data_IF_604341013986
#
_entry.id   IF_604341013986
#
_cell.length_a   1.000
_cell.length_b   1.000
_cell.length_c   1.000
_cell.angle_alpha   90.00
_cell.angle_beta   90.00
_cell.angle_gamma   90.00
#
_symmetry.space_group_name_H-M   'P 1'
#
loop_
_entity.id
_entity.type
_entity.pdbx_description
1 polymer ?
#
# COMPACT_ATOMS: atom_id res chain seq x y z
N UNK A 1 -11.76 -4.12 -4.51
CA UNK A 1 -11.46 -2.87 -4.47
C UNK A 1 -10.36 -2.13 -3.46
N UNK A 2 -10.27 -2.63 -2.08
CA UNK A 2 -9.50 -2.27 -1.25
C UNK A 2 -7.79 -2.76 -2.05
N UNK A 3 -7.51 -4.37 -1.73
CA UNK A 3 -6.59 -4.79 -2.81
C UNK A 3 -6.43 -3.97 -3.95
N UNK A 4 -7.19 -3.56 -4.69
CA UNK A 4 -6.21 -2.91 -5.98
C UNK A 4 -6.37 -1.28 -5.91
N UNK A 5 -6.57 -0.79 -5.45
CA UNK A 5 -6.26 0.54 -4.21
C UNK A 5 -5.01 0.57 -4.19
N UNK A 6 -5.12 -0.33 -2.74
CA UNK A 6 -3.83 -0.44 -1.99
C UNK A 6 -2.44 -1.00 -3.09
N UNK A 7 -2.61 -2.25 -3.90
CA UNK A 7 -1.81 -2.47 -5.31
C UNK A 7 -1.01 -1.35 -5.71
N UNK A 8 -2.38 -0.32 -6.46
CA UNK A 8 -2.23 0.88 -7.52
C UNK A 8 -1.08 1.88 -6.63
N UNK A 9 -1.43 1.92 -5.30
CA UNK A 9 -0.57 2.76 -4.48
C UNK A 9 0.75 2.47 -4.15
N UNK A 10 0.59 1.88 -4.47
CA UNK A 10 2.44 1.41 -3.74
C UNK A 10 3.26 1.14 -5.22
N UNK A 11 2.41 0.30 -6.22
CA UNK A 11 3.02 0.66 -7.86
C UNK A 11 3.61 2.36 -8.31
N UNK A 12 2.46 3.27 -8.11
CA UNK A 12 2.61 4.41 -8.34
C UNK A 12 3.92 5.16 -7.18
N UNK A 13 3.69 4.71 -5.95
CA UNK A 13 4.98 5.38 -5.18
C UNK A 13 5.94 4.69 -5.49
N UNK A 14 6.13 3.41 -5.96
CA UNK A 14 7.34 2.95 -6.60
C UNK A 14 7.93 3.48 -7.53
N UNK A 15 6.97 3.51 -8.74
CA UNK A 15 6.66 4.56 -10.25
C UNK A 15 7.71 5.55 -9.69
N UNK A 16 7.32 6.65 -9.17
CA UNK A 16 7.72 7.57 -8.92
C UNK A 16 9.49 7.44 -8.23
N UNK A 17 9.58 6.47 -7.45
CA UNK A 17 10.75 6.62 -6.99
C UNK A 17 11.90 6.20 -7.52
N UNK A 18 12.05 5.93 -8.78
CA UNK A 18 12.73 4.63 -9.47
C UNK A 18 12.36 5.45 -11.34
N UNK A 19 11.49 6.55 -11.00
CA UNK A 19 11.62 7.09 -12.22
C UNK A 19 10.72 5.88 -13.67
N UNK A 20 9.66 5.80 -13.20
CA UNK A 20 8.52 4.78 -14.70
C UNK A 20 7.51 5.19 -14.38
N UNK A 21 7.23 4.93 -15.43
CA UNK A 21 5.69 5.62 -15.41
C UNK A 21 4.36 3.90 -15.36
N UNK A 22 3.60 3.81 -14.85
CA UNK A 22 2.88 2.64 -14.08
C UNK A 22 1.72 3.06 -15.02
N UNK A 23 0.86 1.75 -15.76
CA UNK A 23 -0.35 1.93 -16.65
C UNK A 23 -1.21 1.09 -15.43
N UNK A 24 -2.28 1.72 -15.01
CA UNK A 24 -2.84 1.50 -14.03
C UNK A 24 -3.76 -0.62 -14.36
N UNK A 25 -4.43 0.03 -15.68
CA UNK A 25 -4.78 -1.15 -16.87
C UNK A 25 -4.15 -2.44 -16.79
N UNK A 26 -3.00 -1.95 -16.81
CA UNK A 26 -2.19 -3.77 -16.98
C UNK A 26 -2.08 -3.92 -15.51
N UNK A 27 -1.86 -3.32 -14.22
CA UNK A 27 -1.87 -3.68 -13.11
C UNK A 27 -3.13 -4.54 -12.49
N UNK A 28 -4.01 -3.99 -12.86
CA UNK A 28 -5.44 -4.28 -12.86
C UNK A 28 -5.44 -5.84 -13.26
N UNK A 29 -5.19 -6.21 -15.07
CA UNK A 29 -4.94 -7.14 -15.49
C UNK A 29 -4.14 -8.24 -14.75
N UNK A 30 -3.05 -7.60 -14.66
CA UNK A 30 -2.22 -8.56 -13.67
C UNK A 30 -2.65 -9.02 -12.35
N UNK A 31 -3.03 -8.15 -11.32
CA UNK A 31 -3.64 -8.67 -10.37
C UNK A 31 -5.25 -9.85 -10.62
N UNK A 32 -5.63 -9.64 -11.47
CA UNK A 32 -6.80 -9.92 -12.19
C UNK A 32 -6.44 -11.69 -12.32
N UNK A 33 -5.60 -11.81 -13.38
CA UNK A 33 -5.03 -13.32 -13.59
C UNK A 33 -4.31 -14.17 -12.36
N UNK A 34 -3.62 -13.12 -11.34
CA UNK A 34 -2.94 -13.63 -10.46
C UNK A 34 -4.05 -14.44 -9.60
N UNK A 35 -5.31 -13.44 -9.25
CA UNK A 35 -6.20 -13.92 -8.37
C UNK A 35 -7.21 -14.66 -9.16
N UNK A 36 -7.31 -15.27 -10.39
CA UNK A 36 -7.89 -16.17 -11.11
C UNK A 36 -7.13 -17.17 -10.78
N UNK A 37 -5.88 -17.16 -11.27
CA UNK A 37 -5.17 -18.61 -11.20
C UNK A 37 -4.70 -18.98 -9.81
N UNK A 38 -4.69 -18.23 -8.71
CA UNK A 38 -4.06 -18.38 -7.58
C UNK A 38 -5.01 -19.25 -6.39
N UNK A 39 -6.58 -19.37 -6.49
CA UNK A 39 -7.39 -20.38 -5.84
C UNK A 39 -7.09 -22.01 -6.24
N UNK A 40 -6.55 -22.35 -7.70
CA UNK A 40 -6.05 -23.38 -8.10
C UNK A 40 -4.60 -24.37 -7.61
N UNK A 41 -4.11 -23.42 -6.56
CA UNK A 41 -3.20 -23.66 -6.13
C UNK A 41 -3.20 -23.58 -4.68
N UNK A 42 -4.17 -22.95 -4.07
CA UNK A 42 -4.80 -22.77 -2.46
C UNK A 42 -4.48 -21.75 -2.53
N UNK A 43 -3.85 -20.33 -3.31
CA UNK A 43 -3.43 -19.14 -2.83
C UNK A 43 -4.37 -18.46 -2.38
N UNK A 44 -4.45 -17.89 -1.01
CA UNK A 44 -5.57 -16.46 -0.83
C UNK A 44 -5.14 -15.21 -1.55
N UNK A 45 -6.33 -14.43 -1.70
CA UNK A 45 -6.46 -13.14 -2.55
C UNK A 45 -4.87 -12.77 -2.41
N UNK A 46 -3.95 -12.23 -3.56
CA UNK A 46 -3.10 -11.65 -3.96
C UNK A 46 -2.70 -10.22 -3.81
N UNK A 47 -2.20 -9.78 -3.35
CA UNK A 47 -1.75 -8.04 -3.51
C UNK A 47 -0.26 -7.79 -3.86
N UNK A 48 -0.16 -6.60 -3.97
CA UNK A 48 1.14 -5.78 -3.53
C UNK A 48 1.68 -5.82 -2.54
N UNK A 49 2.88 -5.75 -1.38
CA UNK A 49 3.38 -5.54 -0.67
C UNK A 49 4.17 -4.13 -0.56
N UNK A 50 4.02 -3.30 0.25
CA UNK A 50 4.92 -2.21 0.64
C UNK A 50 6.30 -2.72 1.22
N UNK A 51 6.73 -3.11 1.91
CA UNK A 51 7.57 -4.17 3.17
C UNK A 51 8.37 -4.61 1.94
N UNK A 52 7.81 -5.85 1.14
CA UNK A 52 8.83 -6.50 0.23
C UNK A 52 8.91 -5.81 -0.89
N UNK A 53 8.18 -4.83 -1.26
CA UNK A 53 9.14 -3.81 -2.82
C UNK A 53 9.80 -3.03 -2.00
N UNK A 54 9.53 -2.69 -0.69
CA UNK A 54 10.72 -1.52 -0.70
C UNK A 54 12.13 -2.27 -0.86
N UNK A 55 12.28 -3.57 -0.03
CA UNK A 55 13.24 -4.28 0.18
C UNK A 55 13.60 -5.01 -1.09
N UNK A 56 12.71 -5.07 -1.91
CA UNK A 56 13.34 -5.48 -3.79
C UNK A 56 14.10 -4.36 -3.88
N UNK A 57 13.34 -3.06 -4.36
CA UNK A 57 14.12 -1.58 -4.81
C UNK A 57 15.02 -1.44 -4.00
N UNK A 58 15.80 -1.36 -2.94
CA UNK A 58 16.88 -0.89 -2.37
C UNK A 58 17.74 -1.82 -2.38
N UNK A 59 17.65 -3.57 -2.67
CA UNK A 59 18.41 -4.42 -2.70
C UNK A 59 18.51 -4.42 -4.70
N UNK A 60 18.50 -3.24 -5.30
CA UNK A 60 18.92 -3.06 -6.79
C UNK A 60 18.15 -3.61 -7.56
N UNK A 61 16.89 -4.60 -7.18
CA UNK A 61 16.17 -5.51 -8.42
C UNK A 61 15.82 -4.75 -9.82
N UNK A 62 15.72 -4.57 -10.45
CA UNK A 62 15.24 -4.07 -11.54
C UNK A 62 14.06 -5.18 -13.23
N UNK A 63 14.14 -5.96 -12.54
CA UNK A 63 13.38 -7.17 -13.02
C UNK A 63 12.61 -8.05 -12.50
N UNK A 64 11.21 -8.47 -13.12
CA UNK A 64 10.38 -9.78 -12.64
C UNK A 64 10.79 -10.68 -12.54
N UNK A 65 12.08 -11.28 -13.12
CA UNK A 65 12.50 -12.54 -12.58
C UNK A 65 13.05 -12.78 -11.06
N UNK A 66 12.98 -11.36 -10.21
CA UNK A 66 13.43 -11.83 -9.07
C UNK A 66 11.80 -12.56 -8.43
N UNK A 67 10.96 -12.56 -8.86
CA UNK A 67 9.73 -13.09 -8.40
C UNK A 67 9.83 -14.74 -8.86
N UNK A 68 10.70 -15.12 -9.29
CA UNK A 68 10.60 -16.70 -9.82
C UNK A 68 11.66 -16.98 -8.71
N UNK A 69 12.66 -16.04 -8.76
CA UNK A 69 13.96 -16.52 -7.58
C UNK A 69 12.98 -16.43 -6.11
N UNK A 70 12.59 -15.86 -5.70
CA UNK A 70 11.53 -16.00 -4.43
C UNK A 70 10.72 -16.90 -4.24
N UNK A 71 10.07 -17.05 -5.44
CA UNK A 71 9.35 -18.52 -5.32
C UNK A 71 9.75 -19.66 -5.32
N UNK A 72 10.95 -20.14 -5.99
CA UNK A 72 11.01 -20.55 -5.74
C UNK A 72 12.68 -20.90 -4.62
N UNK A 73 13.07 -20.09 -3.99
CA UNK A 73 13.16 -20.19 -2.33
C UNK A 73 12.35 -20.65 -1.43
N UNK A 74 11.28 -19.92 -1.57
CA UNK A 74 10.08 -20.39 -0.86
C UNK A 74 9.65 -22.02 -0.72
N UNK A 75 9.52 -22.55 -2.38
CA UNK A 75 9.09 -23.87 -2.61
C UNK A 75 10.24 -24.62 -1.60
N UNK A 76 11.55 -24.35 -1.82
CA UNK A 76 12.87 -25.14 -1.54
C UNK A 76 12.58 -25.02 0.03
N UNK A 77 12.01 -23.86 0.56
CA UNK A 77 12.27 -23.85 2.18
C UNK A 77 10.90 -24.84 2.74
N UNK A 78 9.87 -24.94 2.12
CA UNK A 78 9.01 -25.85 2.90
C UNK A 78 9.19 -27.07 2.38
N UNK A 79 10.02 -27.62 1.83
CA UNK A 79 10.55 -28.89 1.31
C UNK A 79 11.94 -29.62 2.31
N UNK A 80 12.75 -28.26 2.74
CA UNK A 80 13.67 -28.87 3.37
C UNK A 80 14.02 -27.98 4.97
N UNK A 81 13.42 -26.89 4.85
CA UNK A 81 13.41 -26.24 6.41
C UNK A 81 11.99 -26.33 6.90
N UNK A 82 11.30 -26.80 6.82
CA UNK A 82 9.85 -27.36 7.43
C UNK A 82 9.70 -27.78 8.92
N UNK A 83 11.33 -28.78 9.39
CA UNK A 83 11.50 -29.42 10.19
C UNK A 83 12.15 -28.59 11.42
N UNK A 84 12.25 -27.30 10.85
CA UNK A 84 13.32 -26.33 11.95
C UNK A 84 12.48 -25.36 11.87
N UNK A 85 11.50 -25.26 11.30
CA UNK A 85 10.04 -24.03 11.46
C UNK A 85 9.40 -24.12 12.66
N UNK A 86 9.13 -25.44 12.25
CA UNK A 86 8.37 -25.92 13.86
C UNK A 86 8.95 -25.69 14.92
N UNK A 87 10.05 -25.25 15.10
CA UNK A 87 10.53 -24.82 16.73
C UNK A 87 10.52 -23.23 17.03
N UNK A 88 9.63 -22.76 15.62
CA UNK A 88 10.10 -21.24 15.86
C UNK A 88 8.68 -21.08 16.61
N UNK A 89 8.75 -20.47 18.02
CA UNK A 89 8.28 -19.41 19.09
C UNK A 89 7.14 -18.68 18.15
N UNK A 90 5.72 -18.49 18.62
CA UNK A 90 4.64 -17.69 18.00
C UNK A 90 5.51 -16.41 18.50
N UNK A 91 6.17 -16.08 19.48
CA UNK A 91 6.61 -14.62 20.29
C UNK A 91 7.23 -14.00 19.30
N UNK A 92 8.20 -15.02 18.27
CA UNK A 92 8.78 -14.56 17.50
C UNK A 92 8.62 -14.01 16.22
N UNK A 93 7.57 -14.89 15.57
CA UNK A 93 6.93 -14.12 15.14
C UNK A 93 5.81 -12.99 15.40
N UNK A 94 5.31 -13.20 16.22
CA UNK A 94 4.81 -11.67 16.94
C UNK A 94 5.80 -10.84 16.68
N UNK A 95 6.88 -10.81 17.37
CA UNK A 95 7.78 -9.85 17.31
C UNK A 95 8.30 -8.90 15.95
N UNK A 96 8.53 -10.22 14.63
CA UNK A 96 8.81 -9.62 13.46
C UNK A 96 7.49 -9.19 12.80
N UNK A 97 6.70 -9.52 13.47
CA UNK A 97 5.07 -8.72 12.58
C UNK A 97 5.11 -7.18 13.54
N UNK A 98 5.79 -6.53 14.28
CA UNK A 98 5.50 -5.07 14.85
C UNK A 98 6.56 -4.80 14.22
N UNK A 99 7.65 -5.48 14.14
CA UNK A 99 9.00 -4.91 13.81
C UNK A 99 8.86 -4.49 12.34
N UNK A 100 8.43 -4.91 11.14
CA UNK A 100 7.72 -4.89 9.85
C UNK A 100 6.58 -3.58 9.72
N UNK A 101 5.79 -4.00 10.73
CA UNK A 101 4.76 -3.09 10.41
C UNK A 101 5.38 -1.83 10.62
N UNK A 102 6.65 -1.42 11.82
CA UNK A 102 6.94 -0.41 12.09
C UNK A 102 7.69 0.48 11.27
N UNK A 103 8.32 -0.35 9.95
CA UNK A 103 8.77 0.54 9.00
C UNK A 103 7.66 1.22 8.03
N UNK A 104 6.54 0.98 8.22
CA UNK A 104 5.41 1.81 7.60
C UNK A 104 4.56 2.66 8.29
N UNK A 105 4.74 2.72 9.51
CA UNK A 105 3.55 3.97 9.91
C UNK A 105 4.41 4.61 9.47
N UNK A 106 3.33 5.55 9.35
CA UNK A 106 3.90 7.71 9.06
C UNK A 106 4.44 8.53 9.69
N UNK A 107 5.41 8.88 9.59
CA UNK A 107 6.58 9.40 9.91
C UNK A 107 5.98 10.80 10.28
N UNK A 108 6.61 11.54 11.62
CA UNK A 108 6.24 12.70 12.04
C UNK A 108 6.36 13.81 10.97
N UNK A 109 7.21 13.97 10.17
CA UNK A 109 7.72 14.79 9.17
C UNK A 109 6.31 14.89 8.41
N UNK A 110 5.93 13.82 7.75
CA UNK A 110 4.61 13.65 6.79
C UNK A 110 3.19 14.01 7.64
N UNK A 111 3.10 14.01 8.74
CA UNK A 111 2.19 14.64 9.80
C UNK A 111 2.17 16.06 9.80
N UNK A 112 3.32 16.89 9.88
CA UNK A 112 3.82 18.29 10.09
C UNK A 112 3.52 18.97 8.87
N UNK A 113 3.65 17.94 7.47
CA UNK A 113 3.52 18.47 6.16
C UNK A 113 1.90 18.98 6.35
N UNK A 114 0.97 18.12 6.33
CA UNK A 114 -0.08 17.69 6.64
C UNK A 114 -0.92 18.87 7.13
N UNK A 115 -0.61 19.35 8.49
CA UNK A 115 -0.83 20.87 9.14
C UNK A 115 0.10 21.70 8.58
N UNK A 116 0.95 21.99 8.21
CA UNK A 116 1.38 22.98 7.32
C UNK A 116 1.41 23.57 5.63
N UNK A 117 0.36 22.15 5.15
CA UNK A 117 -0.26 22.79 3.42
C UNK A 117 -1.51 23.21 4.25
N UNK A 118 -2.54 21.98 4.93
CA UNK A 118 -4.23 22.61 5.16
C UNK A 118 -4.33 21.68 6.48
N UNK A 119 -4.43 22.11 7.68
CA UNK A 119 -4.78 21.74 8.64
C UNK A 119 -6.62 20.37 8.97
N UNK A 120 -7.51 20.92 7.78
CA UNK A 120 -8.21 19.77 7.13
C UNK A 120 -7.64 18.73 6.71
N UNK A 121 -6.57 18.74 6.26
CA UNK A 121 -5.96 17.51 5.25
C UNK A 121 -5.34 16.70 6.15
N UNK A 122 -4.72 16.98 7.67
CA UNK A 122 -4.36 16.38 8.81
C UNK A 122 -5.92 15.64 9.56
N UNK A 123 -6.83 16.27 9.62
CA UNK A 123 -8.08 16.00 9.86
C UNK A 123 -8.81 14.72 9.49
N UNK A 124 -8.35 15.12 7.91
CA UNK A 124 -8.92 13.75 7.19
C UNK A 124 -8.73 12.28 7.37
N UNK A 125 -6.84 13.00 7.36
CA UNK A 125 -5.89 11.85 7.80
C UNK A 125 -6.72 10.63 9.07
N UNK A 126 -6.50 11.58 10.24
CA UNK A 126 -6.77 11.34 11.60
C UNK A 126 -8.52 10.68 11.82
N UNK A 127 -9.26 10.97 11.26
CA UNK A 127 -10.71 10.11 11.17
C UNK A 127 -10.32 8.74 10.24
N UNK A 128 -10.18 9.08 9.28
CA UNK A 128 -9.62 8.12 8.56
C UNK A 128 -9.00 7.07 9.76
N UNK A 129 -7.62 6.93 9.53
CA UNK A 129 -7.54 6.62 10.79
C UNK A 129 -8.04 5.88 11.94
N UNK A 130 -8.97 6.61 12.69
CA UNK A 130 -9.73 6.49 13.74
C UNK A 130 -10.79 5.61 13.03
N UNK A 131 -11.59 5.93 11.76
CA UNK A 131 -12.54 4.95 11.33
C UNK A 131 -11.97 3.64 11.17
N UNK A 132 -10.36 3.27 10.13
CA UNK A 132 -10.26 1.73 10.19
C UNK A 132 -9.95 1.14 11.30
N UNK A 133 -9.35 2.01 12.97
CA UNK A 133 -9.11 1.45 13.87
C UNK A 133 -10.67 0.77 14.40
N UNK A 134 -11.35 1.44 14.63
CA UNK A 134 -12.57 1.17 15.77
C UNK A 134 -13.40 0.52 14.54
N UNK A 135 -13.61 0.31 13.46
CA UNK A 135 -14.58 -0.26 12.92
C UNK A 135 -14.07 -1.15 11.27
N UNK A 136 -14.33 -0.94 10.05
CA UNK A 136 -13.59 -1.70 9.06
C UNK A 136 -12.58 -0.75 8.58
N UNK A 137 -11.88 -1.52 8.14
CA UNK A 137 -10.33 -0.67 6.54
C UNK A 137 -11.67 0.02 5.28
N UNK A 138 -12.24 -0.48 5.04
CA UNK A 138 -13.25 -0.35 4.34
C UNK A 138 -14.15 1.42 4.55
N UNK A 139 -15.10 1.17 5.62
CA UNK A 139 -15.17 2.66 6.14
C UNK A 139 -14.21 3.34 6.66
N UNK A 140 -13.17 3.39 6.89
CA UNK A 140 -11.84 4.34 7.01
C UNK A 140 -11.86 4.89 5.64
N UNK A 141 -11.76 3.82 4.62
CA UNK A 141 -11.47 4.49 3.49
C UNK A 141 -12.55 5.84 2.56
N UNK A 142 -13.87 4.72 2.76
CA UNK A 142 -14.69 5.66 2.67
C UNK A 142 -14.70 7.23 3.16
N UNK A 143 -14.75 7.16 4.71
CA UNK A 143 -14.62 8.43 5.16
C UNK A 143 -13.51 9.15 4.77
N UNK A 144 -11.97 8.82 4.19
CA UNK A 144 -11.15 9.95 3.45
C UNK A 144 -11.48 10.02 2.41
N UNK A 145 -11.94 9.23 1.40
CA UNK A 145 -12.92 9.65 -0.06
C UNK A 145 -13.80 10.51 0.24
N UNK A 146 -14.69 10.35 0.69
CA UNK A 146 -16.09 11.38 0.84
C UNK A 146 -15.44 12.98 1.38
N UNK A 147 -14.71 12.67 2.63
CA UNK A 147 -14.16 13.98 3.08
C UNK A 147 -13.12 14.57 1.98
N UNK A 148 -12.26 13.88 1.36
CA UNK A 148 -11.80 14.46 0.44
C UNK A 148 -12.62 15.05 -0.81
N UNK A 149 -13.43 14.58 -1.46
CA UNK A 149 -13.92 15.21 -2.48
C UNK A 149 -14.62 16.15 -2.27
N UNK A 150 -15.29 16.50 -0.64
CA UNK A 150 -15.93 17.32 0.10
C UNK A 150 -15.27 18.61 -0.33
N UNK A 151 -13.80 18.58 0.17
CA UNK A 151 -13.03 19.76 0.25
C UNK A 151 -12.33 19.91 -1.20
N UNK A 152 -11.84 18.90 -1.91
CA UNK A 152 -11.56 19.54 -3.36
C UNK A 152 -12.99 20.57 -4.24
N UNK A 153 -13.74 19.66 -3.87
CA UNK A 153 -15.39 20.52 -4.22
C UNK A 153 -15.05 22.32 -3.82
N UNK A 154 -15.46 21.81 -2.58
CA UNK A 154 -15.32 23.50 -1.55
C UNK A 154 -14.07 24.42 -2.05
N UNK A 155 -12.87 24.09 -2.14
CA UNK A 155 -11.73 24.70 -3.03
C UNK A 155 -11.82 24.74 -4.51
N UNK A 156 -12.72 24.23 -5.32
CA UNK A 156 -13.17 24.62 -6.58
C UNK A 156 -14.23 25.42 -6.85
N UNK A 157 -15.39 25.37 -5.75
CA UNK A 157 -16.34 26.51 -5.56
C UNK A 157 -15.72 27.78 -5.17
N UNK A 158 -14.72 27.82 -4.04
CA UNK A 158 -13.85 29.10 -3.68
C UNK A 158 -13.43 29.57 -4.58
N UNK A 159 -12.57 29.29 -5.72
CA UNK A 159 -11.71 29.57 -6.94
C UNK A 159 -12.85 31.19 -7.39
N UNK A 160 -12.63 31.89 -6.57
CA UNK A 160 -13.42 33.40 -7.32
C UNK A 160 -12.58 33.68 -8.78
N UNK A 161 -13.35 33.91 -9.83
CA UNK A 161 -12.62 34.13 -11.17
C UNK A 161 -11.29 35.43 -10.56
N UNK A 162 -10.59 35.18 -10.85
CA UNK A 162 -9.96 36.21 -11.58
C UNK A 162 -10.37 37.02 -12.70
N UNK A 163 -11.27 38.40 -12.43
CA UNK A 163 -11.87 39.18 -13.16
C UNK A 163 -10.20 39.75 -13.89
N UNK A 164 -9.49 39.10 -15.18
CA UNK A 164 -8.77 39.71 -15.99
C UNK A 164 -9.17 41.66 -16.50
N UNK A 165 -8.62 42.44 -15.20
CA UNK A 165 -8.51 43.52 -15.64
C UNK A 165 -7.88 44.31 -15.92
N UNK A 166 -6.80 43.63 -17.12
CA UNK A 166 -5.89 44.71 -17.58
C UNK A 166 -4.91 43.94 -18.16
#
# INVERSE_FOLDING_TARGET
IVLLIEHIAIAKSFGRINNYIIDPNQELVAIGVTNIFGPFFGSYPATGSFSRTAIKSKAGVRTPLAGLFSGLLIILSIYVLTGIFYWISQACLAAAIIHAIGDVIVGQETLKSFWQINPIEFFIFVFGVLGTIFSTIEIGIYITIISSIILLLFRMAKVHGKFLDQ
#
